data_IF_447547356425
#
_entry.id   IF_447547356425
#
_cell.length_a   1.000
_cell.length_b   1.000
_cell.length_c   1.000
_cell.angle_alpha   90.00
_cell.angle_beta   90.00
_cell.angle_gamma   90.00
#
_symmetry.space_group_name_H-M   'P 1'
#
loop_
_entity.id
_entity.type
_entity.pdbx_description
1 polymer ?
#
# COMPACT_ATOMS: atom_id res chain seq x y z
N UNK A 1 -72.14 -21.53 11.96
CA UNK A 1 -72.41 -20.57 12.60
C UNK A 1 -71.44 -19.73 12.41
N UNK A 2 -71.64 -18.94 11.65
CA UNK A 2 -70.74 -17.77 11.08
C UNK A 2 -70.15 -16.84 11.89
N UNK A 3 -69.55 -16.97 12.73
CA UNK A 3 -69.54 -15.59 13.32
C UNK A 3 -68.88 -14.53 13.10
N UNK A 4 -69.67 -13.20 12.30
CA UNK A 4 -68.99 -12.27 11.95
C UNK A 4 -67.82 -11.52 12.59
N UNK A 5 -66.79 -11.56 12.31
CA UNK A 5 -65.93 -10.99 12.36
C UNK A 5 -66.46 -9.27 12.65
N UNK A 6 -67.02 -8.81 13.54
CA UNK A 6 -67.36 -7.28 13.58
C UNK A 6 -65.97 -6.42 13.57
N UNK A 7 -66.13 -4.91 13.08
CA UNK A 7 -65.17 -4.22 13.03
C UNK A 7 -63.72 -4.13 14.01
N UNK A 8 -64.40 -4.66 15.16
CA UNK A 8 -63.65 -4.86 16.67
C UNK A 8 -62.55 -6.42 16.47
N UNK A 9 -63.14 -7.03 15.29
CA UNK A 9 -62.29 -8.25 15.07
C UNK A 9 -61.11 -7.83 14.47
N UNK A 10 -61.24 -6.69 12.99
CA UNK A 10 -60.84 -6.78 12.30
C UNK A 10 -59.42 -5.52 12.77
N UNK A 11 -59.58 -4.32 13.54
CA UNK A 11 -59.09 -3.64 14.41
C UNK A 11 -58.30 -4.06 15.56
N UNK A 12 -58.62 -5.60 16.13
CA UNK A 12 -57.41 -6.85 17.17
C UNK A 12 -56.58 -6.82 15.88
N UNK A 13 -57.00 -7.71 14.77
CA UNK A 13 -55.90 -8.00 13.76
C UNK A 13 -55.13 -6.92 13.20
N UNK A 14 -54.75 -5.95 12.58
CA UNK A 14 -54.31 -4.63 12.78
C UNK A 14 -53.12 -4.25 13.45
N UNK A 15 -53.95 -4.36 15.06
CA UNK A 15 -52.66 -4.02 16.03
C UNK A 15 -52.05 -5.55 16.37
N UNK A 16 -52.22 -6.71 16.03
CA UNK A 16 -51.42 -7.62 16.20
C UNK A 16 -50.57 -7.75 15.14
N UNK A 17 -50.71 -6.96 13.79
CA UNK A 17 -49.76 -7.26 12.87
C UNK A 17 -48.89 -6.33 13.15
N UNK A 18 -49.17 -5.20 13.36
CA UNK A 18 -48.62 -3.98 13.53
C UNK A 18 -47.67 -4.21 14.66
N UNK A 19 -47.76 -4.79 15.66
CA UNK A 19 -46.66 -5.33 17.07
C UNK A 19 -45.84 -5.92 16.19
N UNK A 20 -46.02 -7.27 15.63
CA UNK A 20 -45.30 -8.39 15.35
C UNK A 20 -44.43 -7.72 13.71
N UNK A 21 -44.86 -7.02 13.20
CA UNK A 21 -43.70 -6.07 12.13
C UNK A 21 -42.71 -5.12 13.36
N UNK A 22 -43.32 -4.86 14.25
CA UNK A 22 -41.99 -4.09 14.31
C UNK A 22 -41.08 -4.79 15.26
N UNK A 23 -41.20 -5.81 16.03
CA UNK A 23 -40.66 -7.07 16.80
C UNK A 23 -39.44 -7.52 15.39
N UNK A 24 -40.22 -7.62 14.16
CA UNK A 24 -39.37 -8.10 13.24
C UNK A 24 -38.42 -7.48 12.65
N UNK A 25 -38.79 -5.84 12.44
CA UNK A 25 -37.47 -4.51 12.15
C UNK A 25 -36.96 -4.96 13.22
N UNK A 26 -37.59 -4.62 14.40
CA UNK A 26 -36.18 -4.02 15.83
C UNK A 26 -34.91 -5.55 15.85
N UNK A 27 -35.43 -6.99 15.17
CA UNK A 27 -34.49 -7.65 15.06
C UNK A 27 -33.98 -7.48 13.99
N UNK A 28 -34.19 -7.30 12.92
CA UNK A 28 -33.21 -7.17 12.06
C UNK A 28 -32.21 -5.97 11.88
N UNK A 29 -32.42 -4.61 12.57
CA UNK A 29 -31.66 -4.01 12.25
C UNK A 29 -30.65 -4.24 13.58
N UNK A 30 -31.11 -4.89 14.58
CA UNK A 30 -29.91 -5.55 15.54
C UNK A 30 -28.98 -6.72 15.32
N UNK A 31 -29.50 -7.49 14.21
CA UNK A 31 -28.32 -8.08 13.16
C UNK A 31 -27.73 -7.57 12.41
N UNK A 32 -28.29 -6.23 11.61
CA UNK A 32 -27.42 -5.05 10.93
C UNK A 32 -26.43 -4.76 11.63
N UNK A 33 -26.63 -4.24 12.76
CA UNK A 33 -25.60 -3.81 13.48
C UNK A 33 -24.22 -4.60 13.87
N UNK A 34 -24.51 -6.11 14.39
CA UNK A 34 -23.85 -6.82 14.40
C UNK A 34 -22.76 -7.67 13.16
N UNK A 35 -23.84 -7.22 12.13
CA UNK A 35 -22.71 -7.39 10.78
C UNK A 35 -21.79 -6.48 10.37
N UNK A 36 -21.71 -5.04 10.88
CA UNK A 36 -21.12 -4.21 10.46
C UNK A 36 -19.55 -4.34 11.64
N UNK A 37 -20.00 -4.58 12.68
CA UNK A 37 -18.66 -5.53 13.68
C UNK A 37 -18.33 -6.64 12.95
N UNK A 38 -17.23 -6.62 12.00
CA UNK A 38 -16.23 -7.84 11.31
C UNK A 38 -15.82 -8.89 12.62
N UNK A 39 -16.52 -9.13 13.12
CA UNK A 39 -16.60 -10.45 14.28
C UNK A 39 -16.13 -11.65 13.87
N UNK A 40 -15.15 -11.87 13.13
CA UNK A 40 -13.93 -12.90 13.37
C UNK A 40 -13.25 -12.65 14.46
N UNK A 41 -14.22 -13.42 15.99
CA UNK A 41 -13.87 -13.46 17.01
C UNK A 41 -12.57 -14.33 17.92
N UNK A 42 -11.84 -14.60 16.52
CA UNK A 42 -10.97 -15.63 16.63
C UNK A 42 -9.82 -15.32 15.49
N UNK A 43 -9.91 -14.09 14.61
CA UNK A 43 -8.82 -13.89 14.02
C UNK A 43 -8.19 -13.13 14.80
N UNK A 44 -6.90 -13.56 15.12
CA UNK A 44 -5.99 -12.49 16.15
C UNK A 44 -5.86 -11.15 15.10
N UNK A 45 -6.13 -9.80 16.15
CA UNK A 45 -6.24 -8.68 15.82
C UNK A 45 -4.27 -8.44 15.02
N UNK A 46 -4.82 -8.38 13.63
CA UNK A 46 -3.11 -8.24 13.57
C UNK A 46 -2.49 -6.99 14.28
N UNK A 47 -1.50 -7.43 14.94
CA UNK A 47 -0.90 -6.81 15.98
C UNK A 47 -0.28 -5.44 14.59
N UNK A 48 -0.18 -4.14 15.35
CA UNK A 48 0.44 -2.99 14.62
C UNK A 48 1.63 -3.49 14.41
N UNK A 49 1.64 -3.56 12.57
CA UNK A 49 2.88 -4.46 12.18
C UNK A 49 4.19 -3.52 13.22
N UNK A 50 4.59 -4.89 13.61
CA UNK A 50 5.77 -4.75 14.71
C UNK A 50 7.19 -3.46 13.72
N UNK A 51 7.11 -1.95 14.68
CA UNK A 51 7.84 -0.98 14.01
C UNK A 51 9.51 -1.88 13.39
N UNK A 52 9.28 -2.60 12.09
CA UNK A 52 10.32 -3.21 11.53
C UNK A 52 11.71 -2.62 11.45
N UNK A 53 12.01 -2.41 12.91
CA UNK A 53 13.66 -1.20 12.58
C UNK A 53 14.26 -2.28 11.80
N UNK A 54 13.98 -1.68 10.26
CA UNK A 54 14.87 -2.31 9.59
C UNK A 54 16.51 -2.68 9.40
N UNK A 55 16.86 -3.64 9.77
CA UNK A 55 18.09 -4.06 10.22
C UNK A 55 18.98 -3.36 9.22
N UNK A 56 19.96 -3.16 10.26
CA UNK A 56 21.10 -1.98 9.94
C UNK A 56 22.09 -2.53 8.69
N UNK A 57 21.89 -3.79 8.33
CA UNK A 57 22.53 -3.57 6.79
C UNK A 57 22.57 -3.22 6.12
N UNK A 58 23.75 -2.63 5.24
CA UNK A 58 24.61 -1.76 4.22
C UNK A 58 25.07 -2.33 3.06
N UNK A 59 24.40 -1.88 2.19
CA UNK A 59 24.85 -2.32 1.07
C UNK A 59 26.13 -1.67 0.12
N UNK A 60 27.26 -1.61 -0.17
CA UNK A 60 28.06 -0.61 -0.51
C UNK A 60 27.95 -0.16 -2.20
N UNK A 61 27.44 1.05 -2.46
CA UNK A 61 27.34 1.73 -3.00
C UNK A 61 28.34 1.38 -4.98
N UNK A 62 28.03 1.32 -5.83
CA UNK A 62 29.34 1.49 -7.13
C UNK A 62 30.20 2.59 -6.57
N UNK A 63 31.13 2.89 -7.04
CA UNK A 63 31.99 3.93 -6.88
C UNK A 63 30.83 4.90 -8.10
N UNK A 64 31.27 6.00 -8.02
CA UNK A 64 30.62 7.38 -8.76
C UNK A 64 28.82 7.66 -7.90
N UNK A 65 28.49 6.47 -6.83
CA UNK A 65 27.63 6.91 -6.31
C UNK A 65 27.66 8.11 -5.53
N UNK A 66 26.60 9.39 -5.26
CA UNK A 66 26.52 10.00 -3.69
C UNK A 66 26.66 9.81 -2.38
N UNK A 67 26.42 8.65 -2.11
CA UNK A 67 26.35 7.89 -1.03
C UNK A 67 27.56 6.13 -1.16
N UNK A 68 28.46 6.49 -0.38
CA UNK A 68 29.32 5.40 -0.08
C UNK A 68 28.07 3.88 -0.06
N UNK A 69 27.13 3.95 1.25
CA UNK A 69 26.40 2.68 1.44
C UNK A 69 24.80 3.50 1.50
N UNK A 70 24.16 2.26 1.05
CA UNK A 70 22.59 2.10 1.18
C UNK A 70 21.87 1.68 2.27
N UNK A 71 21.11 2.14 2.79
CA UNK A 71 20.38 1.82 4.06
C UNK A 71 18.79 1.23 3.64
N UNK A 72 18.51 0.64 4.21
CA UNK A 72 16.55 0.18 4.40
C UNK A 72 15.73 1.15 4.57
N UNK A 73 14.68 1.64 3.65
CA UNK A 73 14.49 2.60 4.68
C UNK A 73 12.70 2.03 5.17
N UNK A 74 12.22 2.50 6.22
CA UNK A 74 10.73 2.19 6.44
C UNK A 74 9.88 2.76 5.67
N UNK A 75 8.85 2.20 5.73
CA UNK A 75 7.67 0.87 6.31
C UNK A 75 8.09 -0.72 5.57
N UNK A 76 8.28 -0.44 4.54
CA UNK A 76 9.15 -1.61 3.48
C UNK A 76 10.53 -2.36 3.70
N UNK A 77 11.22 -1.73 4.62
CA UNK A 77 12.62 -1.94 4.35
C UNK A 77 13.45 -2.45 3.04
N UNK A 78 13.27 -1.52 2.05
CA UNK A 78 13.82 -1.52 0.54
C UNK A 78 15.10 -0.75 0.61
N UNK A 79 16.36 -1.01 0.11
CA UNK A 79 17.32 -0.66 0.13
C UNK A 79 17.05 1.01 -0.75
N UNK A 80 17.31 1.97 0.04
CA UNK A 80 17.45 3.54 -0.73
C UNK A 80 18.19 3.60 -2.06
N UNK A 81 17.95 3.87 -3.20
CA UNK A 81 18.71 3.96 -4.24
C UNK A 81 20.04 4.85 -3.68
N UNK A 82 21.13 3.92 -4.31
CA UNK A 82 22.34 4.53 -4.00
C UNK A 82 22.43 5.80 -4.89
N UNK A 83 21.59 6.07 -5.92
CA UNK A 83 21.64 7.65 -6.27
C UNK A 83 20.53 8.57 -5.88
N UNK A 84 20.86 9.40 -5.29
CA UNK A 84 19.76 10.21 -4.89
C UNK A 84 19.22 10.74 -6.13
N UNK A 85 17.92 10.48 -6.81
CA UNK A 85 17.48 11.19 -8.24
C UNK A 85 17.37 12.69 -7.76
N UNK A 86 17.94 13.35 -7.22
CA UNK A 86 17.44 14.96 -7.52
C UNK A 86 19.11 15.28 -7.16
N UNK A 87 20.66 15.01 -7.54
CA UNK A 87 21.63 15.99 -7.06
C UNK A 87 22.64 16.35 -8.36
N UNK A 88 22.48 16.04 -9.47
CA UNK A 88 22.24 16.33 -10.87
C UNK A 88 21.32 17.68 -10.81
N UNK A 89 21.56 18.61 -10.26
CA UNK A 89 20.81 20.05 -10.44
C UNK A 89 20.33 19.94 -11.60
N UNK A 90 18.75 20.24 -11.83
CA UNK A 90 17.99 20.55 -12.76
C UNK A 90 18.35 21.30 -13.75
N UNK A 91 20.00 22.24 -13.82
CA UNK A 91 20.15 22.39 -15.05
C UNK A 91 20.39 22.20 -16.26
N UNK A 92 19.52 22.43 -17.18
CA UNK A 92 19.46 22.20 -18.88
C UNK A 92 20.30 23.09 -19.48
N UNK A 93 20.96 22.89 -20.32
CA UNK A 93 21.80 23.37 -21.38
C UNK A 93 21.18 23.27 -22.65
N UNK A 94 20.88 24.68 -22.73
CA UNK A 94 20.36 25.03 -24.30
C UNK A 94 21.64 24.61 -25.37
N UNK A 95 21.02 23.11 -26.28
CA UNK A 95 21.90 23.44 -27.19
C UNK A 95 21.32 24.41 -28.58
N UNK A 96 22.45 24.27 -29.65
CA UNK A 96 22.49 25.59 -30.54
C UNK A 96 21.31 25.50 -31.41
N UNK A 97 20.24 23.88 -31.29
CA UNK A 97 19.43 23.90 -32.06
C UNK A 97 18.21 24.14 -31.46
N UNK A 98 18.17 25.19 -30.39
CA UNK A 98 17.39 25.41 -29.16
C UNK A 98 16.29 24.87 -28.34
N UNK A 99 17.13 23.05 -28.61
CA UNK A 99 16.45 21.96 -27.74
C UNK A 99 17.70 22.09 -26.33
N UNK A 100 16.61 21.68 -25.13
CA UNK A 100 17.02 21.62 -24.11
C UNK A 100 17.32 20.33 -23.64
N UNK A 101 18.88 19.94 -22.82
CA UNK A 101 19.54 18.43 -22.35
C UNK A 101 19.69 18.69 -21.07
N UNK A 102 19.11 17.36 -20.47
CA UNK A 102 19.69 17.64 -18.93
C UNK A 102 20.67 16.61 -18.76
N UNK A 103 21.56 17.24 -17.61
CA UNK A 103 22.45 15.78 -16.98
C UNK A 103 22.28 14.73 -17.06
N UNK A 104 23.02 13.61 -17.29
CA UNK A 104 23.11 12.46 -17.40
C UNK A 104 23.59 11.82 -16.25
N UNK A 105 23.47 11.03 -14.70
CA UNK A 105 23.73 10.42 -14.14
C UNK A 105 24.69 9.21 -14.44
N UNK A 106 25.95 9.00 -13.77
CA UNK A 106 26.53 9.09 -12.40
C UNK A 106 27.18 10.30 -12.71
N UNK A 107 28.12 11.27 -13.54
CA UNK A 107 28.93 12.08 -13.80
C UNK A 107 28.06 13.45 -14.23
N UNK A 108 26.92 13.47 -14.02
CA UNK A 108 26.09 15.10 -13.98
C UNK A 108 26.89 15.09 -15.18
N UNK A 109 27.15 14.77 -16.18
CA UNK A 109 27.39 15.56 -17.58
C UNK A 109 26.03 15.69 -18.74
N UNK A 110 26.23 17.07 -19.17
CA UNK A 110 24.49 17.47 -20.34
C UNK A 110 24.97 16.05 -21.44
N UNK A 111 24.10 16.03 -21.94
CA UNK A 111 23.48 14.70 -22.37
C UNK A 111 24.04 15.30 -24.39
N UNK A 112 24.86 14.59 -25.10
CA UNK A 112 24.82 15.07 -26.19
C UNK A 112 23.75 15.16 -26.90
N UNK A 113 23.79 16.86 -27.06
CA UNK A 113 22.83 17.58 -28.12
C UNK A 113 22.47 16.10 -29.61
N UNK A 114 20.87 15.89 -29.62
CA UNK A 114 20.44 15.03 -30.58
C UNK A 114 20.36 16.08 -32.23
N UNK A 115 21.45 16.13 -32.62
CA UNK A 115 21.56 17.01 -34.07
C UNK A 115 23.00 17.56 -34.55
N UNK A 116 23.79 17.52 -33.92
CA UNK A 116 25.11 17.92 -33.96
C UNK A 116 26.46 16.59 -34.42
N UNK A 117 25.58 16.10 -35.47
CA UNK A 117 26.40 14.82 -36.34
C UNK A 117 26.64 15.99 -37.47
N UNK A 118 27.79 16.32 -38.04
CA UNK A 118 28.14 16.51 -39.39
C UNK A 118 28.06 18.20 -39.17
N UNK A 119 28.54 19.22 -38.66
CA UNK A 119 29.65 20.02 -39.35
C UNK A 119 30.88 19.88 -38.51
N UNK A 120 32.25 19.71 -39.34
CA UNK A 120 33.47 19.91 -38.43
C UNK A 120 33.95 21.27 -37.91
N UNK A 121 33.56 22.09 -36.65
CA UNK A 121 34.53 23.28 -36.57
C UNK A 121 35.54 22.92 -35.10
N UNK A 122 36.78 22.56 -35.66
CA UNK A 122 37.33 22.82 -33.92
C UNK A 122 37.59 24.10 -33.82
N UNK A 123 37.03 24.20 -32.21
CA UNK A 123 37.60 25.46 -31.58
C UNK A 123 38.07 25.31 -30.23
N UNK A 124 38.83 24.45 -30.40
CA UNK A 124 39.51 24.69 -28.96
C UNK A 124 39.53 26.02 -28.07
N UNK A 125 38.80 26.12 -27.02
CA UNK A 125 38.88 27.39 -26.21
C UNK A 125 39.64 25.96 -25.14
N UNK A 126 40.56 26.02 -25.07
CA UNK A 126 41.17 25.71 -23.79
C UNK A 126 40.94 26.90 -22.88
N UNK A 127 40.29 26.66 -21.84
CA UNK A 127 40.47 28.25 -20.43
C UNK A 127 41.07 27.10 -19.82
N UNK A 128 42.38 27.16 -19.13
CA UNK A 128 43.41 26.92 -17.95
C UNK A 128 42.43 27.18 -16.82
N UNK A 129 41.96 26.57 -16.30
CA UNK A 129 41.39 26.95 -14.82
C UNK A 129 42.55 25.96 -13.91
N UNK A 130 43.03 27.04 -12.81
CA UNK A 130 43.95 26.54 -11.96
C UNK A 130 43.72 25.75 -10.82
N UNK A 131 44.83 24.28 -10.75
CA UNK A 131 44.46 23.34 -9.63
C UNK A 131 44.96 24.03 -8.23
N UNK A 132 43.73 23.80 -7.85
CA UNK A 132 43.97 23.60 -5.92
C UNK A 132 44.70 22.40 -5.69
N UNK A 133 46.13 22.51 -5.22
CA UNK A 133 46.59 21.99 -4.11
C UNK A 133 46.23 20.84 -3.39
N UNK A 134 46.96 19.63 -3.64
CA UNK A 134 46.95 18.55 -3.11
C UNK A 134 47.61 18.71 -1.65
N UNK A 135 46.48 18.72 -0.41
CA UNK A 135 47.49 18.47 0.74
C UNK A 135 47.08 17.21 1.22
N UNK A 136 48.80 16.14 0.86
CA UNK A 136 48.67 14.90 1.42
C UNK A 136 48.92 15.40 3.21
N UNK A 137 48.35 15.12 4.23
CA UNK A 137 48.88 14.49 5.50
C UNK A 137 48.89 12.90 5.87
N UNK A 138 49.65 12.03 5.66
CA UNK A 138 49.99 10.96 6.25
C UNK A 138 49.94 10.99 7.80
N UNK A 139 49.87 10.19 8.48
CA UNK A 139 50.23 9.64 9.82
C UNK A 139 49.37 8.24 10.11
N UNK A 140 50.41 7.31 10.14
CA UNK A 140 50.13 6.01 10.67
C UNK A 140 49.97 5.71 12.02
N UNK A 141 49.01 5.10 12.83
CA UNK A 141 50.12 4.40 14.19
C UNK A 141 49.29 2.89 13.54
N UNK A 142 49.55 1.73 14.38
CA UNK A 142 48.61 1.10 15.01
C UNK A 142 48.65 0.84 16.22
N UNK A 143 47.36 0.37 16.59
CA UNK A 143 47.61 -0.22 18.30
C UNK A 143 45.98 -1.67 17.80
N UNK A 144 47.07 -2.43 18.47
CA UNK A 144 46.05 -3.57 18.50
C UNK A 144 45.61 -4.01 20.22
N UNK A 145 44.15 -4.15 20.84
CA UNK A 145 43.80 -4.60 21.80
C UNK A 145 42.60 -5.60 21.62
N UNK A 146 42.53 -6.63 21.43
CA UNK A 146 41.68 -7.85 21.55
C UNK A 146 41.64 -8.46 23.15
N UNK A 147 40.47 -7.77 23.90
CA UNK A 147 40.33 -8.74 25.04
C UNK A 147 38.98 -9.49 24.91
N UNK A 148 39.31 -10.66 24.99
CA UNK A 148 37.83 -11.37 24.75
C UNK A 148 36.85 -11.47 26.08
N UNK A 149 35.64 -11.96 25.54
CA UNK A 149 34.65 -12.70 26.62
C UNK A 149 33.76 -13.59 25.66
N UNK A 150 34.25 -14.89 26.71
CA UNK A 150 33.16 -16.24 25.85
C UNK A 150 32.11 -15.97 26.46
N UNK A 151 31.45 -16.81 25.11
CA UNK A 151 29.60 -16.77 25.20
C UNK A 151 29.29 -17.83 24.47
N UNK A 152 29.66 -19.23 24.38
CA UNK A 152 29.05 -20.28 23.35
C UNK A 152 27.77 -20.43 23.53
N UNK A 153 27.12 -20.79 23.09
CA UNK A 153 25.56 -20.65 23.20
C UNK A 153 25.76 -21.41 21.61
N UNK A 154 25.42 -22.66 21.70
CA UNK A 154 25.08 -23.56 20.95
C UNK A 154 23.80 -23.40 20.11
N UNK A 155 24.45 -23.11 18.65
CA UNK A 155 23.22 -22.59 17.55
C UNK A 155 22.95 -24.31 17.39
N UNK A 156 21.59 -24.36 17.66
CA UNK A 156 20.85 -25.84 17.02
C UNK A 156 21.14 -25.93 15.26
N UNK A 157 21.77 -27.01 14.55
CA UNK A 157 21.59 -27.36 13.16
C UNK A 157 20.82 -27.00 13.22
N UNK A 158 20.86 -26.25 11.57
CA UNK A 158 19.64 -26.24 10.35
C UNK A 158 19.27 -27.68 9.81
N UNK A 159 18.09 -27.92 9.98
CA UNK A 159 17.76 -29.33 9.51
C UNK A 159 17.57 -29.08 7.79
N UNK A 160 17.90 -29.92 6.95
CA UNK A 160 17.80 -29.19 5.42
C UNK A 160 16.56 -29.46 5.46
N UNK A 161 15.47 -28.26 5.20
CA UNK A 161 14.41 -27.63 4.80
C UNK A 161 14.30 -28.21 3.13
N UNK A 162 12.73 -29.00 2.85
CA UNK A 162 12.64 -29.10 1.59
C UNK A 162 12.44 -28.18 0.97
N UNK A 163 12.98 -28.26 -0.47
CA UNK A 163 12.87 -27.37 -1.39
C UNK A 163 10.80 -26.85 -1.65
N UNK A 164 10.92 -25.82 -1.03
CA UNK A 164 9.30 -25.27 -1.36
C UNK A 164 9.19 -24.99 -2.55
N UNK A 165 8.36 -25.41 -3.49
CA UNK A 165 7.70 -25.13 -4.63
C UNK A 165 7.29 -23.76 -4.50
N UNK A 166 8.00 -22.66 -5.53
CA UNK A 166 7.05 -21.59 -5.79
C UNK A 166 5.72 -21.50 -5.40
N UNK A 167 4.67 -20.96 -4.65
CA UNK A 167 3.27 -20.79 -5.23
C UNK A 167 3.00 -20.25 -5.78
N UNK A 168 2.35 -20.22 -6.87
CA UNK A 168 2.32 -18.77 -7.45
C UNK A 168 1.68 -17.57 -7.24
N UNK A 169 2.33 -16.79 -7.62
CA UNK A 169 1.51 -14.98 -7.13
C UNK A 169 0.41 -14.73 -7.40
N UNK A 170 0.07 -14.41 -6.41
CA UNK A 170 -1.59 -13.92 -6.32
C UNK A 170 -1.58 -12.66 -7.02
N UNK A 171 -2.30 -12.80 -8.05
CA UNK A 171 -2.37 -11.39 -8.45
C UNK A 171 -3.39 -10.28 -7.99
N UNK A 172 -2.68 -9.24 -8.07
CA UNK A 172 -3.82 -8.15 -6.40
C UNK A 172 -5.12 -8.39 -7.30
N UNK A 173 -6.27 -8.37 -6.69
CA UNK A 173 -7.59 -8.53 -7.15
C UNK A 173 -8.28 -6.92 -6.32
N UNK A 174 -8.16 -5.81 -7.34
CA UNK A 174 -8.64 -4.59 -6.78
C UNK A 174 -9.21 -4.60 -5.68
N UNK A 175 -9.58 -3.78 -4.83
CA UNK A 175 -10.76 -3.87 -3.73
C UNK A 175 -11.51 -3.02 -4.46
N UNK A 176 -13.02 -4.32 -4.28
CA UNK A 176 -14.20 -4.28 -4.69
C UNK A 176 -15.01 -3.46 -3.90
N UNK A 177 -15.50 -2.27 -4.69
CA UNK A 177 -16.26 -1.39 -3.88
C UNK A 177 -17.77 -2.41 -3.34
N UNK A 178 -17.64 -1.81 -2.03
CA UNK A 178 -18.65 -2.46 -0.95
C UNK A 178 -20.03 -2.57 -2.15
N UNK A 179 -20.73 -3.13 -2.59
CA UNK A 179 -22.27 -3.89 -3.47
C UNK A 179 -23.04 -3.05 -2.26
N UNK A 180 -23.79 -2.07 -2.18
CA UNK A 180 -24.51 -1.64 -1.64
C UNK A 180 -25.75 -2.64 -1.42
N UNK A 181 -25.64 -4.14 -0.92
CA UNK A 181 -26.78 -5.11 -1.15
C UNK A 181 -28.09 -4.43 -0.56
N UNK A 182 -28.71 -3.70 -1.49
CA UNK A 182 -30.44 -4.20 -1.64
C UNK A 182 -30.88 -5.45 -1.68
N UNK A 183 -30.54 -6.60 -0.94
CA UNK A 183 -30.84 -7.84 -1.24
C UNK A 183 -31.97 -8.06 -1.44
N UNK A 184 -31.90 -8.87 -2.53
CA UNK A 184 -33.11 -9.86 -3.05
C UNK A 184 -34.44 -10.11 -2.04
N UNK A 185 -33.74 -10.48 -0.89
CA UNK A 185 -35.36 -10.85 0.55
C UNK A 185 -35.96 -9.52 0.80
N UNK A 186 -35.05 -8.61 0.69
CA UNK A 186 -35.81 -7.31 1.30
C UNK A 186 -36.82 -6.53 -0.01
N UNK A 187 -36.24 -6.82 -0.84
CA UNK A 187 -37.01 -6.37 -2.11
C UNK A 187 -38.31 -6.93 -2.36
N UNK A 188 -37.98 -8.95 -2.10
CA UNK A 188 -39.83 -9.39 -2.19
C UNK A 188 -40.49 -8.88 -0.45
N UNK A 189 -39.51 -8.65 0.38
CA UNK A 189 -40.61 -8.32 1.42
C UNK A 189 -41.19 -7.22 1.13
N UNK A 190 -41.26 -6.37 0.68
CA UNK A 190 -41.68 -4.84 0.70
C UNK A 190 -42.44 -5.32 -0.87
N UNK A 191 -42.09 -6.02 -1.63
CA UNK A 191 -43.33 -6.51 -2.35
C UNK A 191 -44.54 -7.25 -2.31
N UNK A 192 -44.20 -8.00 -1.45
CA UNK A 192 -45.19 -8.99 -0.99
C UNK A 192 -46.42 -7.90 0.23
N UNK A 193 -45.59 -7.39 1.11
CA UNK A 193 -46.16 -6.44 1.86
C UNK A 193 -47.58 -5.75 1.31
N UNK A 194 -46.86 -4.61 0.14
CA UNK A 194 -47.73 -4.06 -0.34
C UNK A 194 -48.99 -4.31 -1.35
N UNK A 195 -48.75 -5.60 -2.03
CA UNK A 195 -49.55 -6.89 -2.73
C UNK A 195 -50.33 -7.40 -1.78
N UNK A 196 -50.38 -7.31 -0.50
CA UNK A 196 -51.02 -7.84 0.91
C UNK A 196 -52.10 -6.70 1.17
N UNK A 197 -51.63 -5.15 1.03
CA UNK A 197 -52.10 -4.03 1.81
C UNK A 197 -53.52 -3.88 0.36
N UNK A 198 -52.78 -4.02 -0.72
CA UNK A 198 -54.07 -3.53 -1.72
C UNK A 198 -54.65 -4.54 -1.94
N UNK A 199 -54.31 -5.62 -1.69
CA UNK A 199 -55.53 -7.01 -1.99
C UNK A 199 -56.35 -7.17 -0.78
N UNK A 200 -56.02 -6.27 0.41
CA UNK A 200 -56.62 -6.07 1.89
C UNK A 200 -57.77 -4.99 1.31
N UNK A 201 -57.18 -4.16 0.41
CA UNK A 201 -58.76 -2.48 0.30
C UNK A 201 -59.13 -2.95 -0.96
N UNK A 202 -58.47 -3.71 -1.71
CA UNK A 202 -59.38 -4.05 -2.95
C UNK A 202 -60.67 -5.11 -2.41
N UNK A 203 -60.44 -5.93 -1.50
CA UNK A 203 -61.44 -6.77 -0.72
C UNK A 203 -62.69 -6.11 0.01
N UNK A 204 -62.29 -4.92 0.62
CA UNK A 204 -62.89 -3.93 1.35
C UNK A 204 -63.54 -3.08 0.69
N UNK A 205 -63.72 -2.91 -0.24
CA UNK A 205 -64.29 -2.15 -1.22
C UNK A 205 -65.90 -2.93 -2.44
#
# INVERSE_FOLDING_TARGET
MKKSIGKLGTILIILVTVILAGVAIFTALRLYQLRQQSVAPNVPSSQPKAVTNCTTEVMPCPPGADKEFARRVPPDCEFESCYTTNNCILEVTQCPDGTWVPRIPPECNFAPCAGSCLIGFTLSTQTSSPTPTATATSTSSPTSTPTGSPGASATPTPTPGKTVTPAPTATPTAPALPVSGTDWPTVFGVAIGFFVIIGSLLLAL
#
